data_IF_710101855601
#
_entry.id   IF_710101855601
#
_cell.length_a   1.000
_cell.length_b   1.000
_cell.length_c   1.000
_cell.angle_alpha   90.00
_cell.angle_beta   90.00
_cell.angle_gamma   90.00
#
_symmetry.space_group_name_H-M   'P 1'
#
loop_
_entity.id
_entity.type
_entity.pdbx_description
1 polymer ?
#
# COMPACT_ATOMS: atom_id res chain seq x y z
N UNK A 1 45.62 5.58 3.34
CA UNK A 1 46.73 6.54 2.35
C UNK A 1 47.23 7.72 3.11
N UNK A 2 48.47 8.25 3.13
CA UNK A 2 49.08 8.98 3.58
C UNK A 2 48.67 10.58 2.49
N UNK A 3 48.08 11.32 3.14
CA UNK A 3 47.84 12.75 2.34
C UNK A 3 47.94 13.07 1.34
N UNK A 4 49.88 13.40 2.23
CA UNK A 4 50.82 14.32 1.49
C UNK A 4 51.18 13.49 0.16
N UNK A 5 50.98 12.19 0.50
CA UNK A 5 51.45 11.78 -1.01
C UNK A 5 50.30 11.62 -1.95
N UNK A 6 48.95 12.17 -1.74
CA UNK A 6 47.73 12.25 -2.94
C UNK A 6 47.92 13.68 -2.99
N UNK A 7 48.58 13.97 -4.35
CA UNK A 7 48.69 15.67 -4.44
C UNK A 7 48.45 15.42 -6.60
N UNK A 8 48.68 16.55 -7.19
CA UNK A 8 48.75 16.62 -8.61
C UNK A 8 49.36 15.49 -9.22
N UNK A 9 50.32 15.28 -8.40
CA UNK A 9 51.82 14.49 -9.72
C UNK A 9 51.42 12.95 -9.01
N UNK A 10 50.61 12.37 -8.23
CA UNK A 10 50.36 11.02 -7.79
C UNK A 10 48.70 10.47 -8.40
N UNK A 11 47.73 11.55 -8.34
CA UNK A 11 46.25 11.69 -8.90
C UNK A 11 46.15 12.56 -10.25
N UNK A 12 46.88 11.85 -11.37
CA UNK A 12 46.40 12.59 -12.45
C UNK A 12 45.34 12.40 -13.12
N UNK A 13 44.82 13.52 -14.49
CA UNK A 13 44.03 13.06 -15.15
C UNK A 13 44.77 13.94 -16.36
N UNK A 14 44.66 12.79 -17.62
CA UNK A 14 45.33 13.22 -18.93
C UNK A 14 44.06 13.13 -20.05
N UNK A 15 44.10 13.99 -21.25
CA UNK A 15 43.80 14.09 -21.60
C UNK A 15 43.88 13.07 -23.02
N UNK A 16 44.00 12.52 -23.83
CA UNK A 16 45.28 11.34 -24.24
C UNK A 16 46.13 11.46 -23.59
N UNK A 17 46.99 12.26 -24.12
CA UNK A 17 48.69 12.04 -23.74
C UNK A 17 48.77 13.59 -23.13
N UNK A 18 48.17 14.40 -22.94
CA UNK A 18 48.47 15.66 -22.25
C UNK A 18 47.82 15.54 -20.76
N UNK A 19 48.42 15.60 -19.78
CA UNK A 19 48.07 16.35 -18.29
C UNK A 19 47.06 17.87 -18.33
N UNK A 20 46.11 17.20 -17.76
CA UNK A 20 44.68 18.31 -17.49
C UNK A 20 45.18 19.07 -15.95
N UNK A 21 45.20 19.99 -16.08
CA UNK A 21 45.34 21.10 -14.92
C UNK A 21 44.53 20.74 -13.93
N UNK A 22 44.93 20.76 -12.85
CA UNK A 22 43.88 20.88 -11.55
C UNK A 22 44.24 20.18 -9.95
N UNK A 23 44.03 20.49 -8.99
CA UNK A 23 43.91 20.06 -7.73
C UNK A 23 43.41 18.94 -7.39
N UNK A 24 44.04 18.30 -6.39
CA UNK A 24 43.60 16.85 -5.77
C UNK A 24 42.97 17.21 -4.29
N UNK A 25 42.52 16.77 -3.67
CA UNK A 25 42.41 17.07 -2.07
C UNK A 25 41.58 15.62 -2.36
N UNK A 26 41.67 15.52 -0.67
CA UNK A 26 42.05 13.98 -0.21
C UNK A 26 41.28 14.11 1.52
N UNK A 27 40.04 13.45 1.58
CA UNK A 27 39.82 12.74 2.89
C UNK A 27 39.34 11.96 3.37
N UNK A 28 39.35 10.85 4.30
CA UNK A 28 38.98 9.87 4.79
C UNK A 28 39.33 8.73 3.60
N UNK A 29 38.30 8.20 3.19
CA UNK A 29 38.81 7.67 2.16
C UNK A 29 38.80 8.03 0.49
N UNK A 30 38.68 9.36 -0.17
CA UNK A 30 38.29 9.51 -0.74
C UNK A 30 39.35 10.55 -1.29
N UNK A 31 39.75 10.35 -2.71
CA UNK A 31 40.68 11.40 -3.43
C UNK A 31 39.78 12.27 -4.45
N UNK A 32 40.15 13.33 -4.98
CA UNK A 32 39.29 13.94 -5.51
C UNK A 32 40.30 14.73 -6.34
N UNK A 33 40.08 14.67 -7.69
CA UNK A 33 40.53 15.43 -8.71
C UNK A 33 39.45 16.85 -9.12
N UNK A 34 40.43 18.11 -9.24
CA UNK A 34 39.52 19.24 -9.12
C UNK A 34 40.12 19.99 -10.81
N UNK A 35 39.61 19.27 -11.75
CA UNK A 35 40.18 20.35 -12.83
C UNK A 35 40.28 21.76 -13.09
N UNK A 36 40.73 22.42 -13.40
CA UNK A 36 41.22 23.76 -13.05
C UNK A 36 40.10 24.70 -14.27
N UNK A 37 39.64 23.94 -15.06
CA UNK A 37 38.89 24.07 -15.95
C UNK A 37 37.85 23.17 -16.43
N UNK A 38 36.65 22.94 -17.07
CA UNK A 38 36.11 22.12 -17.60
C UNK A 38 36.95 21.03 -18.47
N UNK A 39 36.50 19.81 -18.62
CA UNK A 39 37.28 18.88 -19.04
C UNK A 39 36.73 19.00 -20.79
N UNK A 40 37.37 18.88 -21.69
CA UNK A 40 37.17 18.95 -23.10
C UNK A 40 36.16 17.62 -23.78
N UNK A 41 34.96 17.83 -24.19
CA UNK A 41 34.03 17.41 -24.68
C UNK A 41 34.24 16.43 -25.53
N UNK A 42 33.01 15.28 -25.73
CA UNK A 42 33.85 14.05 -26.26
C UNK A 42 34.85 13.57 -26.00
N UNK A 43 35.98 13.60 -25.07
CA UNK A 43 37.30 13.25 -25.14
C UNK A 43 37.24 12.29 -23.66
N UNK A 44 38.22 10.81 -24.48
CA UNK A 44 38.61 10.23 -23.54
C UNK A 44 39.45 10.52 -22.15
N UNK A 45 39.40 10.72 -21.05
CA UNK A 45 40.39 11.11 -19.91
C UNK A 45 40.34 9.60 -19.68
N UNK A 46 41.88 9.48 -19.24
CA UNK A 46 42.48 8.40 -18.04
C UNK A 46 42.76 9.36 -16.74
N UNK A 47 42.38 8.69 -15.85
CA UNK A 47 43.04 9.18 -14.79
C UNK A 47 43.77 8.21 -14.16
N UNK A 48 44.61 8.12 -13.53
CA UNK A 48 45.48 7.64 -12.91
C UNK A 48 46.02 7.54 -11.90
N UNK A 49 45.84 7.14 -10.42
CA UNK A 49 46.56 7.30 -9.35
C UNK A 49 48.30 5.94 -9.12
N UNK A 50 49.26 7.09 -9.11
CA UNK A 50 50.70 6.88 -9.52
C UNK A 50 51.34 5.71 -7.95
N UNK A 51 52.07 4.87 -8.52
CA UNK A 51 52.76 4.01 -8.01
C UNK A 51 53.81 4.94 -6.57
N UNK A 52 53.73 6.45 -6.88
CA UNK A 52 54.17 7.35 -6.00
C UNK A 52 53.60 7.71 -4.83
N UNK A 53 52.00 7.28 -5.13
CA UNK A 53 51.15 7.37 -3.26
C UNK A 53 51.51 6.17 -2.53
N UNK A 54 51.28 6.72 -0.97
CA UNK A 54 51.75 5.97 -0.03
C UNK A 54 50.75 5.66 0.88
N UNK A 55 50.84 4.56 1.85
CA UNK A 55 50.13 4.39 2.87
C UNK A 55 51.10 5.06 4.10
N UNK A 56 50.32 5.24 5.79
CA UNK A 56 50.82 6.25 6.47
C UNK A 56 52.04 5.36 6.96
N UNK A 57 52.19 4.16 6.85
CA UNK A 57 53.43 3.25 7.22
C UNK A 57 54.61 3.24 5.99
N UNK A 58 54.32 4.30 4.78
CA UNK A 58 55.36 3.75 3.13
C UNK A 58 55.00 3.34 2.30
N UNK A 59 53.81 2.34 2.54
CA UNK A 59 53.82 1.31 1.61
C UNK A 59 53.31 1.92 0.13
N UNK A 60 54.09 1.82 -0.98
CA UNK A 60 53.65 2.81 -2.04
C UNK A 60 52.52 1.34 -2.54
N UNK A 61 51.53 2.26 -3.24
CA UNK A 61 50.50 1.47 -4.26
C UNK A 61 51.08 0.36 -5.53
N UNK A 62 50.79 -0.82 -5.47
CA UNK A 62 51.97 -2.10 -6.16
C UNK A 62 51.97 -1.14 -7.78
N UNK A 63 50.91 -1.15 -8.00
CA UNK A 63 51.02 -0.66 -9.76
C UNK A 63 50.01 0.44 -10.05
N UNK A 64 50.43 1.45 -11.04
CA UNK A 64 49.72 3.00 -11.43
C UNK A 64 48.23 2.31 -11.06
N UNK A 65 47.14 2.16 -10.85
CA UNK A 65 45.56 2.58 -10.66
C UNK A 65 44.95 3.11 -12.30
N UNK A 66 44.39 2.56 -12.88
CA UNK A 66 44.25 3.39 -14.10
C UNK A 66 43.21 3.31 -14.20
N UNK A 67 42.11 4.24 -14.91
CA UNK A 67 40.90 4.42 -15.18
C UNK A 67 40.93 5.27 -16.01
N UNK A 68 39.57 4.91 -17.35
CA UNK A 68 39.57 6.35 -18.34
C UNK A 68 37.29 6.08 -18.29
N UNK A 69 37.34 7.56 -18.87
CA UNK A 69 36.00 7.71 -18.85
C UNK A 69 35.87 8.61 -19.91
N UNK A 70 35.01 8.53 -20.82
CA UNK A 70 34.73 9.53 -21.65
C UNK A 70 33.85 10.96 -21.45
N UNK A 71 33.95 11.96 -21.87
CA UNK A 71 33.21 13.39 -21.43
C UNK A 71 32.03 13.10 -22.54
N UNK A 72 30.76 13.56 -22.72
CA UNK A 72 30.07 14.03 -23.80
C UNK A 72 30.46 14.91 -24.79
N UNK A 73 29.87 14.16 -25.79
CA UNK A 73 30.46 15.29 -26.97
C UNK A 73 29.77 16.46 -27.15
N UNK A 74 28.68 17.05 -26.43
CA UNK A 74 28.05 18.19 -26.19
C UNK A 74 28.22 17.99 -24.99
N UNK A 75 28.02 19.41 -24.42
CA UNK A 75 27.40 19.72 -22.85
C UNK A 75 26.22 20.00 -22.76
N UNK A 76 25.82 19.41 -21.87
CA UNK A 76 24.26 19.28 -21.83
C UNK A 76 24.00 20.80 -20.71
N UNK A 77 23.26 21.37 -21.55
CA UNK A 77 22.69 22.80 -21.56
C UNK A 77 21.11 22.60 -21.61
N UNK A 78 20.69 21.51 -21.01
CA UNK A 78 19.01 21.12 -21.62
C UNK A 78 18.58 21.67 -20.27
N UNK A 79 17.52 21.91 -19.71
CA UNK A 79 17.60 22.63 -18.13
C UNK A 79 16.01 21.36 -17.81
N UNK A 80 16.49 20.89 -16.62
CA UNK A 80 15.88 19.65 -16.47
C UNK A 80 14.30 20.11 -16.31
N UNK A 81 12.81 19.14 -16.56
CA UNK A 81 11.54 20.23 -16.73
C UNK A 81 10.84 18.57 -15.10
N UNK A 82 9.94 19.08 -14.84
CA UNK A 82 8.55 18.48 -13.95
C UNK A 82 8.07 17.58 -15.21
N UNK A 83 8.10 16.37 -15.78
CA UNK A 83 7.28 15.47 -16.48
C UNK A 83 5.75 15.31 -15.51
N UNK A 84 5.84 14.73 -14.21
CA UNK A 84 4.50 14.52 -13.46
C UNK A 84 4.79 14.99 -12.38
N UNK A 85 3.49 15.16 -11.34
CA UNK A 85 3.76 15.27 -9.93
C UNK A 85 2.62 14.29 -9.16
N UNK A 86 2.56 13.93 -7.87
CA UNK A 86 1.81 13.05 -7.49
C UNK A 86 1.45 13.07 -5.85
N UNK A 87 0.58 13.80 -5.60
CA UNK A 87 -0.58 13.67 -6.00
C UNK A 87 -0.30 14.94 -7.54
N UNK A 88 -1.38 14.66 -8.69
CA UNK A 88 -1.50 15.88 -9.51
C UNK A 88 -1.94 17.11 -9.16
N UNK A 89 -1.65 18.05 -9.56
CA UNK A 89 -1.82 19.47 -9.39
C UNK A 89 -3.24 19.98 -8.93
N UNK A 90 -3.49 20.63 -7.92
CA UNK A 90 -5.25 20.63 -7.44
C UNK A 90 -6.17 19.16 -6.93
N UNK A 91 -5.39 18.17 -7.37
CA UNK A 91 -6.20 16.77 -6.80
C UNK A 91 -6.38 16.88 -5.46
N UNK A 92 -7.95 16.52 -5.21
CA UNK A 92 -8.56 16.84 -4.31
C UNK A 92 -9.23 14.80 -3.69
N UNK A 93 -9.46 14.69 -2.33
CA UNK A 93 -9.78 13.38 -1.64
C UNK A 93 -8.45 12.81 -1.81
N UNK A 94 -7.35 13.37 -1.55
CA UNK A 94 -6.04 12.41 -1.56
C UNK A 94 -5.87 11.95 -0.28
N UNK A 95 -5.81 10.46 0.12
CA UNK A 95 -5.30 9.70 1.09
C UNK A 95 -4.42 10.88 2.64
N UNK A 96 -4.53 10.95 3.53
CA UNK A 96 -3.84 11.70 4.50
C UNK A 96 -1.95 11.10 4.72
N UNK A 97 -2.37 9.58 4.30
CA UNK A 97 -1.03 8.94 4.23
C UNK A 97 0.10 9.45 3.23
N UNK A 98 -0.76 10.35 2.12
CA UNK A 98 -0.34 10.50 0.77
C UNK A 98 1.45 10.83 0.65
N UNK A 99 2.82 9.97 0.04
CA UNK A 99 3.79 10.43 -0.07
C UNK A 99 3.90 11.30 -1.38
N UNK A 100 4.29 12.59 -1.42
CA UNK A 100 4.46 13.26 -2.41
C UNK A 100 5.46 13.21 -3.57
N UNK A 101 5.14 12.80 -4.89
CA UNK A 101 6.33 12.88 -5.69
C UNK A 101 6.00 13.82 -6.69
N UNK A 102 7.47 13.83 -7.28
CA UNK A 102 7.83 14.56 -8.69
C UNK A 102 8.49 13.53 -9.47
N UNK A 103 8.35 13.36 -10.61
CA UNK A 103 8.88 12.61 -12.04
C UNK A 103 9.73 13.81 -12.77
N UNK A 104 11.18 13.95 -12.86
CA UNK A 104 11.92 14.89 -13.59
C UNK A 104 11.90 14.53 -15.20
N UNK A 105 12.42 15.07 -15.81
CA UNK A 105 12.80 14.60 -17.49
C UNK A 105 13.78 14.11 -17.95
N UNK A 106 14.94 13.83 -16.78
CA UNK A 106 15.70 13.21 -16.81
C UNK A 106 16.50 13.09 -15.51
N UNK A 107 17.74 12.61 -15.16
CA UNK A 107 18.07 12.64 -13.89
C UNK A 107 18.79 13.66 -13.37
N UNK A 108 18.71 13.93 -12.22
CA UNK A 108 18.83 14.69 -11.34
C UNK A 108 20.28 14.36 -10.19
N UNK A 109 20.96 15.13 -9.86
CA UNK A 109 22.10 15.22 -9.29
C UNK A 109 21.18 14.94 -7.64
N UNK A 110 21.35 13.57 -7.54
CA UNK A 110 21.09 12.93 -5.76
C UNK A 110 21.09 13.72 -4.89
N UNK A 111 22.46 14.72 -4.68
CA UNK A 111 22.95 15.58 -3.20
C UNK A 111 22.07 16.69 -3.63
N UNK A 112 21.29 17.15 -4.61
CA UNK A 112 20.58 18.37 -4.41
C UNK A 112 19.23 18.02 -4.39
N UNK A 113 18.72 16.79 -4.62
CA UNK A 113 17.72 16.47 -3.83
C UNK A 113 17.12 15.44 -2.41
N UNK A 114 16.73 17.24 -2.23
CA UNK A 114 16.80 16.75 -0.36
C UNK A 114 15.43 17.65 0.37
N UNK A 115 15.14 17.49 1.94
CA UNK A 115 14.01 18.51 1.83
C UNK A 115 14.35 19.91 1.92
N UNK A 116 15.77 20.44 2.00
CA UNK A 116 15.53 22.11 1.25
C UNK A 116 15.40 22.25 -0.11
N UNK A 117 14.84 21.22 -0.89
CA UNK A 117 14.99 21.61 -2.77
C UNK A 117 13.32 21.01 -2.66
N UNK A 118 13.42 19.63 -2.12
CA UNK A 118 11.67 19.13 -1.85
C UNK A 118 11.01 19.77 -1.09
N UNK A 119 10.44 20.58 -0.61
CA UNK A 119 9.38 21.17 0.49
C UNK A 119 7.74 20.80 0.42
N UNK A 120 7.13 20.39 1.82
CA UNK A 120 6.11 20.28 1.94
C UNK A 120 5.27 21.76 3.00
N UNK A 121 4.37 21.71 2.56
CA UNK A 121 3.64 23.18 3.46
C UNK A 121 2.25 23.14 3.92
N UNK A 122 1.87 23.01 5.07
CA UNK A 122 -0.16 23.42 4.94
C UNK A 122 -0.10 25.31 5.15
N UNK A 123 -0.34 25.54 4.34
CA UNK A 123 -0.34 27.37 4.26
C UNK A 123 1.23 28.09 4.25
N UNK A 124 1.56 28.60 5.48
CA UNK A 124 2.68 28.75 5.57
C UNK A 124 3.33 27.91 6.61
N UNK A 125 3.29 27.28 7.18
CA UNK A 125 3.76 25.86 8.22
C UNK A 125 4.40 24.92 7.39
N UNK A 126 5.52 24.35 7.64
CA UNK A 126 6.43 23.97 7.38
C UNK A 126 5.81 22.22 7.60
N UNK A 127 6.02 21.19 6.78
CA UNK A 127 5.89 19.73 7.02
C UNK A 127 7.04 19.16 6.97
N UNK A 128 6.98 18.06 7.84
CA UNK A 128 8.69 17.72 8.61
C UNK A 128 8.46 16.27 8.12
N UNK A 129 9.46 15.65 7.22
CA UNK A 129 9.46 14.40 6.30
C UNK A 129 10.64 14.57 5.61
N UNK A 130 11.48 13.03 5.12
CA UNK A 130 11.96 12.84 4.46
C UNK A 130 12.14 12.78 2.73
N UNK A 131 12.96 13.10 2.07
CA UNK A 131 13.44 12.79 0.57
C UNK A 131 14.18 11.80 0.22
N UNK A 132 13.63 11.11 -0.67
CA UNK A 132 14.51 10.00 -1.57
C UNK A 132 13.76 9.87 -2.97
N UNK A 133 15.40 9.83 -3.43
CA UNK A 133 15.66 10.32 -5.27
C UNK A 133 15.58 8.36 -5.55
N UNK A 134 15.39 8.46 -6.65
CA UNK A 134 15.78 7.01 -7.16
C UNK A 134 15.27 6.90 -8.32
N UNK A 135 16.09 6.88 -10.02
CA UNK A 135 16.00 6.93 -11.31
C UNK A 135 15.71 7.83 -11.46
N UNK A 136 14.23 9.02 -11.79
CA UNK A 136 14.08 10.12 -12.04
C UNK A 136 12.94 10.53 -11.22
N UNK A 137 12.78 10.04 -10.22
CA UNK A 137 11.47 10.35 -9.13
C UNK A 137 12.35 10.38 -8.09
N UNK A 138 11.72 11.75 -6.96
CA UNK A 138 11.91 12.32 -5.84
C UNK A 138 10.85 11.70 -4.89
N UNK A 139 10.57 11.66 -3.75
CA UNK A 139 9.20 11.43 -3.17
C UNK A 139 9.55 11.91 -1.93
N UNK A 140 8.81 12.72 -1.12
CA UNK A 140 8.66 13.25 0.07
C UNK A 140 7.90 12.17 1.19
N UNK A 141 8.15 11.81 2.49
CA UNK A 141 7.61 11.41 2.76
C UNK A 141 7.90 12.11 4.16
N UNK A 142 6.01 12.75 4.52
CA UNK A 142 6.05 12.90 5.69
C UNK A 142 6.31 12.36 7.42
N UNK A 143 6.85 12.87 7.64
CA UNK A 143 7.01 12.32 9.63
C UNK A 143 5.73 11.61 10.44
N UNK A 144 4.71 12.39 9.77
CA UNK A 144 3.49 12.31 10.79
C UNK A 144 2.16 12.13 9.47
N UNK A 145 0.83 11.93 9.52
CA UNK A 145 -0.04 12.09 8.39
C UNK A 145 -0.45 12.99 8.63
N UNK A 146 -0.69 13.61 7.31
CA UNK A 146 -1.52 14.66 7.01
C UNK A 146 -2.30 15.22 7.63
N UNK A 147 -2.80 16.62 7.98
CA UNK A 147 -4.51 16.62 8.37
C UNK A 147 -5.40 16.23 7.29
N UNK A 148 -6.08 15.38 7.26
CA UNK A 148 -8.09 15.72 7.13
C UNK A 148 -8.35 17.01 6.48
N UNK A 149 -8.84 16.93 5.63
CA UNK A 149 -9.71 18.44 5.01
C UNK A 149 -8.79 19.48 4.44
N UNK A 150 -7.22 19.33 4.36
CA UNK A 150 -6.73 20.27 4.53
C UNK A 150 -5.44 20.28 3.12
N UNK A 151 -5.46 21.57 2.60
CA UNK A 151 -4.37 21.97 1.64
C UNK A 151 -2.90 22.22 1.96
N UNK A 152 -2.26 21.25 1.07
CA UNK A 152 -0.92 21.46 0.91
C UNK A 152 -0.27 21.34 -0.53
N UNK A 153 0.81 22.39 -0.03
CA UNK A 153 1.37 23.09 -1.04
C UNK A 153 2.59 21.86 -1.49
N UNK A 154 3.55 21.61 -2.11
CA UNK A 154 4.61 20.88 -2.57
C UNK A 154 5.59 21.86 -3.65
N UNK A 155 6.62 21.61 -3.25
CA UNK A 155 7.93 22.58 -3.58
C UNK A 155 8.58 21.89 -3.81
N UNK A 156 9.57 21.42 -5.58
CA UNK A 156 10.57 21.50 -6.17
C UNK A 156 11.29 23.29 -6.37
N UNK A 157 11.98 23.65 -5.83
CA UNK A 157 12.92 24.94 -5.95
C UNK A 157 13.78 24.49 -7.07
N UNK A 158 14.76 25.91 -7.82
CA UNK A 158 15.50 25.73 -8.71
C UNK A 158 16.97 25.42 -8.35
N UNK A 159 17.39 25.24 -6.94
CA UNK A 159 18.26 24.72 -6.38
C UNK A 159 18.32 23.12 -6.93
N UNK A 160 17.42 22.52 -7.30
CA UNK A 160 17.78 21.03 -7.42
C UNK A 160 18.44 21.11 -9.37
N UNK A 161 19.66 20.44 -9.28
CA UNK A 161 20.25 19.85 -10.20
C UNK A 161 20.17 19.63 -11.14
N UNK A 162 20.53 19.08 -12.13
CA UNK A 162 20.79 17.50 -12.94
C UNK A 162 22.03 17.27 -13.14
N UNK A 163 23.09 16.41 -13.61
CA UNK A 163 24.41 16.01 -13.30
C UNK A 163 25.23 16.50 -14.13
N UNK A 164 24.58 17.95 -14.93
CA UNK A 164 25.48 18.44 -15.41
C UNK A 164 25.56 20.40 -15.05
N UNK A 165 24.63 20.15 -14.23
CA UNK A 165 24.40 20.99 -13.10
C UNK A 165 23.27 22.22 -13.37
N UNK A 166 22.54 22.09 -14.98
CA UNK A 166 21.29 22.72 -14.88
C UNK A 166 20.40 22.99 -13.42
N UNK A 167 19.46 23.82 -13.77
CA UNK A 167 18.67 23.99 -12.79
C UNK A 167 17.26 24.37 -13.41
N UNK A 168 16.37 23.61 -12.80
CA UNK A 168 14.78 23.54 -13.21
C UNK A 168 14.34 25.72 -13.48
N UNK A 169 13.89 26.07 -14.53
CA UNK A 169 14.33 27.15 -14.83
C UNK A 169 12.96 28.00 -14.06
N UNK A 170 12.14 27.34 -13.31
CA UNK A 170 11.36 28.07 -12.18
C UNK A 170 11.22 26.98 -11.35
N UNK A 171 10.60 27.48 -9.99
CA UNK A 171 9.97 26.49 -8.74
C UNK A 171 8.95 26.00 -9.58
N UNK A 172 8.80 24.67 -9.01
CA UNK A 172 7.69 23.71 -9.56
C UNK A 172 7.11 23.74 -8.44
N UNK A 173 5.94 24.38 -8.13
CA UNK A 173 4.78 24.42 -7.17
C UNK A 173 3.88 23.64 -7.53
N UNK A 174 2.52 22.70 -6.51
CA UNK A 174 1.19 22.13 -6.91
C UNK A 174 1.13 22.12 -5.29
N UNK A 175 -0.10 22.27 -5.89
CA UNK A 175 -1.20 21.49 -4.25
C UNK A 175 -2.05 20.56 -4.48
N UNK A 176 -2.32 19.70 -3.15
CA UNK A 176 -3.66 18.90 -3.19
C UNK A 176 -3.90 18.99 -2.11
N UNK A 177 -5.47 18.62 -2.27
CA UNK A 177 -6.33 18.90 -0.88
C UNK A 177 -6.81 17.03 -0.26
N UNK A 178 -5.94 17.05 1.00
CA UNK A 178 -6.33 15.73 1.85
C UNK A 178 -7.83 15.86 2.10
N UNK A 179 -8.27 14.63 1.74
CA UNK A 179 -9.85 14.15 1.46
C UNK A 179 -10.60 14.29 3.17
N UNK A 180 -11.57 13.92 3.73
CA UNK A 180 -12.17 14.16 4.55
C UNK A 180 -11.70 13.53 5.80
N UNK A 181 -11.52 13.78 7.05
CA UNK A 181 -11.24 12.69 8.10
C UNK A 181 -12.24 11.51 7.86
N UNK A 182 -11.70 10.57 7.84
CA UNK A 182 -12.58 9.04 7.69
C UNK A 182 -13.00 9.59 9.11
N UNK A 183 -14.38 9.63 9.35
CA UNK A 183 -15.35 9.10 10.32
C UNK A 183 -15.39 7.66 11.10
N UNK A 184 -15.56 7.57 12.25
CA UNK A 184 -15.75 6.46 12.88
C UNK A 184 -14.30 5.37 13.23
N UNK A 185 -13.97 4.33 13.70
CA UNK A 185 -13.13 3.78 14.34
C UNK A 185 -12.01 3.28 13.38
N UNK A 186 -10.95 3.03 13.33
CA UNK A 186 -9.91 2.31 12.32
C UNK A 186 -10.27 1.32 11.48
N UNK A 187 -10.04 1.05 10.09
CA UNK A 187 -10.75 -0.23 10.04
C UNK A 187 -10.09 -1.30 10.41
N UNK A 188 -10.82 -2.51 10.37
CA UNK A 188 -10.57 -3.58 10.84
C UNK A 188 -9.04 -4.31 9.82
N UNK A 189 -8.02 -4.29 10.34
CA UNK A 189 -7.33 -5.19 9.50
C UNK A 189 -7.04 -6.90 9.39
N UNK A 190 -7.40 -6.79 8.21
CA UNK A 190 -7.84 -8.53 7.41
C UNK A 190 -6.57 -9.50 7.06
N UNK A 191 -5.61 -8.72 7.52
CA UNK A 191 -4.23 -9.60 7.05
C UNK A 191 -4.18 -10.46 5.40
N UNK A 192 -3.88 -10.93 5.76
CA UNK A 192 -3.88 -12.51 4.48
C UNK A 192 -5.15 -12.53 4.36
N UNK A 193 -6.36 -12.63 5.10
CA UNK A 193 -7.74 -13.36 5.37
C UNK A 193 -8.73 -12.08 3.99
N UNK A 194 -7.96 -10.93 4.15
CA UNK A 194 -8.31 -9.85 3.13
C UNK A 194 -8.51 -10.18 1.38
N UNK A 195 -7.89 -11.35 1.11
CA UNK A 195 -7.22 -11.83 -0.22
C UNK A 195 -8.34 -13.26 -0.62
N UNK A 196 -9.38 -13.47 0.17
CA UNK A 196 -10.54 -14.41 0.27
C UNK A 196 -11.90 -13.72 0.29
N UNK A 197 -12.92 -13.99 -0.33
CA UNK A 197 -14.02 -13.80 -0.74
C UNK A 197 -15.19 -14.68 0.56
N UNK A 198 -14.34 -15.85 0.67
CA UNK A 198 -14.90 -16.66 1.85
C UNK A 198 -14.18 -17.51 2.24
N UNK A 199 -13.78 -17.18 3.63
CA UNK A 199 -12.86 -18.13 4.90
C UNK A 199 -13.72 -18.88 5.79
N UNK A 200 -13.52 -20.29 5.88
CA UNK A 200 -14.04 -20.89 6.91
C UNK A 200 -13.29 -21.69 7.22
N UNK A 201 -12.88 -22.12 9.08
CA UNK A 201 -12.71 -23.37 9.47
C UNK A 201 -13.09 -24.65 9.52
N UNK A 202 -14.19 -24.87 9.11
CA UNK A 202 -14.65 -26.26 9.42
C UNK A 202 -15.56 -26.93 7.91
N UNK A 203 -15.70 -25.26 7.28
CA UNK A 203 -16.36 -26.47 5.62
C UNK A 203 -16.92 -25.00 4.93
N UNK A 204 -17.31 -25.22 3.97
CA UNK A 204 -18.05 -24.21 2.67
C UNK A 204 -18.76 -24.87 1.77
N UNK A 205 -20.12 -24.89 1.93
CA UNK A 205 -20.83 -25.67 1.01
C UNK A 205 -22.12 -24.95 -0.23
N UNK A 206 -22.29 -25.09 -1.41
CA UNK A 206 -22.92 -24.93 -1.96
C UNK A 206 -24.09 -25.79 -2.55
N UNK A 207 -25.36 -25.19 -2.76
CA UNK A 207 -26.60 -25.32 -3.52
C UNK A 207 -27.17 -24.38 -4.42
N UNK A 208 -27.80 -24.77 -5.59
CA UNK A 208 -28.43 -24.28 -6.20
C UNK A 208 -27.59 -23.60 -7.27
N UNK A 209 -27.96 -22.22 -8.29
CA UNK A 209 -27.25 -21.44 -8.47
C UNK A 209 -26.35 -20.93 -7.79
N UNK A 210 -25.46 -20.84 -7.61
CA UNK A 210 -24.21 -19.87 -6.88
C UNK A 210 -23.26 -19.51 -7.59
N UNK A 211 -22.80 -18.19 -7.38
CA UNK A 211 -22.15 -17.45 -8.21
C UNK A 211 -20.98 -16.88 -7.26
N UNK A 212 -20.02 -17.03 -7.27
CA UNK A 212 -18.65 -16.43 -6.28
C UNK A 212 -17.87 -15.89 -7.19
N UNK A 213 -16.98 -14.49 -6.54
CA UNK A 213 -16.37 -13.77 -7.32
C UNK A 213 -15.17 -13.29 -6.33
N UNK A 214 -14.20 -14.04 -6.15
CA UNK A 214 -12.69 -13.53 -4.88
C UNK A 214 -12.89 -15.48 -5.25
N UNK A 215 -11.55 -15.59 -4.02
CA UNK A 215 -11.36 -16.93 -3.69
C UNK A 215 -11.91 -17.64 -2.33
N UNK A 216 -11.91 -18.88 -2.58
CA UNK A 216 -12.43 -19.40 -1.29
C UNK A 216 -10.66 -19.96 -0.22
N UNK A 217 -11.25 -20.51 0.79
CA UNK A 217 -10.67 -21.34 1.49
C UNK A 217 -10.99 -21.49 2.81
N UNK A 218 -10.35 -23.30 2.70
CA UNK A 218 -10.72 -23.74 4.11
C UNK A 218 -9.65 -23.84 4.61
N UNK A 219 -9.64 -23.92 6.52
CA UNK A 219 -8.11 -24.47 6.86
C UNK A 219 -8.73 -24.75 8.49
N UNK A 220 -8.57 -25.58 9.66
CA UNK A 220 -7.38 -26.58 8.57
C UNK A 220 -8.07 -27.96 8.11
N UNK A 221 -9.34 -27.74 7.85
CA UNK A 221 -10.59 -29.09 7.18
C UNK A 221 -9.79 -29.03 5.87
N UNK A 222 -9.93 -30.18 5.38
CA UNK A 222 -9.71 -30.87 3.57
C UNK A 222 -10.58 -30.30 2.63
N UNK A 223 -10.17 -30.16 1.65
CA UNK A 223 -11.14 -30.34 0.16
C UNK A 223 -12.21 -30.68 -0.09
N UNK A 224 -12.11 -31.54 1.10
CA UNK A 224 -13.46 -32.59 0.89
C UNK A 224 -14.55 -31.85 1.82
N UNK A 225 -14.25 -30.94 2.51
CA UNK A 225 -14.90 -29.81 3.31
C UNK A 225 -16.13 -29.04 2.17
N UNK A 226 -15.16 -28.80 1.33
CA UNK A 226 -15.93 -27.62 -0.43
C UNK A 226 -16.74 -28.17 -1.02
N UNK A 227 -17.97 -28.24 -0.37
CA UNK A 227 -19.09 -29.04 -1.05
C UNK A 227 -19.60 -28.60 -2.00
N UNK A 228 -20.53 -29.59 -3.14
CA UNK A 228 -20.51 -28.66 -3.96
C UNK A 228 -20.65 -27.44 -5.26
N UNK A 229 -19.21 -27.63 -5.06
CA UNK A 229 -18.72 -26.40 -6.06
C UNK A 229 -17.76 -27.72 -7.20
N UNK A 230 -18.35 -28.88 -7.39
CA UNK A 230 -17.49 -29.50 -8.73
C UNK A 230 -16.09 -29.25 -8.67
N UNK A 231 -15.09 -29.41 -7.69
CA UNK A 231 -13.50 -28.86 -7.50
C UNK A 231 -13.29 -29.77 -9.00
N UNK A 232 -12.34 -28.73 -9.51
CA UNK A 232 -11.21 -29.53 -10.46
C UNK A 232 -9.93 -28.70 -10.28
N UNK A 233 -8.55 -30.15 -9.23
CA UNK A 233 -8.05 -29.49 -8.69
C UNK A 233 -6.98 -28.91 -10.16
N UNK A 234 -6.11 -27.66 -10.10
CA UNK A 234 -5.34 -27.51 -10.63
C UNK A 234 -3.96 -28.71 -11.37
N UNK A 235 -2.59 -28.61 -11.80
CA UNK A 235 -1.88 -29.31 -12.35
C UNK A 235 -1.02 -29.05 -11.24
N UNK A 236 -0.96 -28.41 -10.66
CA UNK A 236 0.20 -28.10 -9.30
C UNK A 236 -0.45 -28.74 -7.94
N UNK A 237 -2.12 -29.19 -8.19
CA UNK A 237 -2.65 -29.23 -7.03
C UNK A 237 -2.14 -28.01 -5.56
N UNK A 238 -2.13 -27.12 -5.46
CA UNK A 238 -1.93 -25.97 -4.53
C UNK A 238 -3.36 -25.62 -4.37
N UNK A 239 -4.45 -25.17 -5.44
CA UNK A 239 -5.58 -25.16 -5.53
C UNK A 239 -6.61 -25.95 -6.28
N UNK A 240 -8.13 -25.20 -6.19
CA UNK A 240 -8.92 -25.94 -7.50
C UNK A 240 -9.67 -24.78 -7.57
N UNK A 241 -10.36 -24.85 -9.01
CA UNK A 241 -11.39 -24.30 -9.62
C UNK A 241 -12.92 -24.60 -9.61
N UNK A 242 -13.65 -23.71 -9.96
CA UNK A 242 -15.04 -24.45 -9.88
C UNK A 242 -16.16 -23.56 -10.96
N UNK A 243 -16.57 -24.04 -11.59
CA UNK A 243 -17.54 -22.86 -12.71
C UNK A 243 -18.61 -22.33 -11.81
N UNK A 244 -18.57 -22.23 -10.67
CA UNK A 244 -19.92 -20.86 -9.87
C UNK A 244 -18.21 -20.28 -9.04
N UNK A 245 -17.58 -20.54 -9.21
CA UNK A 245 -16.45 -19.77 -8.85
C UNK A 245 -15.22 -18.52 -9.54
N UNK A 246 -15.70 -17.77 -9.49
CA UNK A 246 -14.84 -16.64 -10.49
C UNK A 246 -13.52 -16.23 -9.50
N UNK A 247 -12.78 -17.30 -9.12
CA UNK A 247 -11.30 -17.11 -8.46
C UNK A 247 -10.93 -18.88 -8.03
N UNK A 248 -10.10 -18.58 -6.74
CA UNK A 248 -9.16 -19.92 -7.12
C UNK A 248 -9.78 -20.67 -5.17
N UNK A 249 -10.17 -21.95 -5.81
CA UNK A 249 -10.55 -22.48 -4.41
C UNK A 249 -9.36 -23.06 -3.43
N UNK A 250 -9.10 -23.08 -2.27
CA UNK A 250 -7.58 -23.57 -1.34
C UNK A 250 -8.29 -23.94 -0.06
N UNK A 251 -6.62 -25.23 0.37
CA UNK A 251 -7.71 -26.13 1.27
C UNK A 251 -6.43 -26.67 1.84
N UNK A 252 -6.83 -27.16 3.28
CA UNK A 252 -5.20 -27.51 4.47
C UNK A 252 -4.86 -28.76 3.80
N UNK A 253 -5.36 -29.34 2.84
CA UNK A 253 -4.64 -31.15 2.09
C UNK A 253 -3.84 -30.75 0.91
N UNK A 254 -4.01 -29.39 0.03
CA UNK A 254 -2.92 -29.36 -1.22
C UNK A 254 -1.62 -29.07 -0.99
N UNK A 255 -0.84 -28.97 -2.17
CA UNK A 255 0.04 -29.20 -1.69
C UNK A 255 1.03 -27.88 -1.86
N UNK A 256 2.01 -27.60 -1.22
CA UNK A 256 2.46 -26.64 -0.67
C UNK A 256 2.85 -25.52 -1.81
N UNK A 257 2.69 -23.73 -1.63
CA UNK A 257 2.53 -24.06 -0.21
C UNK A 257 0.89 -23.47 0.49
N UNK A 258 0.62 -24.20 0.12
CA UNK A 258 -0.85 -23.90 0.34
C UNK A 258 -1.43 -24.07 1.98
N UNK A 259 -0.94 -24.98 2.20
CA UNK A 259 -1.36 -25.58 3.76
C UNK A 259 -0.72 -24.47 5.10
N UNK A 260 0.56 -23.80 4.52
CA UNK A 260 1.38 -22.79 5.39
C UNK A 260 0.73 -21.58 5.28
N UNK A 261 0.30 -21.22 4.13
CA UNK A 261 -0.35 -19.93 3.48
C UNK A 261 -1.86 -20.27 4.66
N UNK A 262 -2.50 -21.23 4.06
CA UNK A 262 -3.93 -21.10 4.46
C UNK A 262 -3.92 -21.03 6.44
N UNK A 263 -2.70 -21.60 6.46
CA UNK A 263 -3.03 -21.16 8.22
C UNK A 263 -2.64 -19.74 8.25
N UNK A 264 -1.86 -19.32 8.11
CA UNK A 264 -1.82 -17.52 8.40
C UNK A 264 -3.04 -16.91 8.18
N UNK A 265 -3.55 -17.38 6.92
CA UNK A 265 -4.87 -16.63 6.87
C UNK A 265 -6.06 -16.91 7.32
N UNK A 266 -6.19 -18.21 7.81
CA UNK A 266 -7.01 -18.54 8.85
C UNK A 266 -6.97 -17.91 10.35
N UNK A 267 -5.30 -17.46 10.52
CA UNK A 267 -4.92 -16.79 12.17
C UNK A 267 -5.24 -15.18 11.99
N UNK A 268 -4.98 -14.89 10.79
CA UNK A 268 -5.30 -13.48 10.61
C UNK A 268 -6.89 -13.18 10.23
N UNK A 269 -7.59 -14.32 9.86
CA UNK A 269 -9.35 -14.09 10.70
C UNK A 269 -9.49 -13.86 11.81
N UNK A 270 -8.96 -14.84 12.75
CA UNK A 270 -8.96 -14.74 14.12
C UNK A 270 -8.52 -13.34 14.73
N UNK A 271 -7.41 -13.07 14.36
CA UNK A 271 -6.96 -11.90 14.60
C UNK A 271 -7.57 -10.60 14.18
N UNK A 272 -8.25 -10.39 12.91
CA UNK A 272 -9.23 -9.58 12.95
C UNK A 272 -10.68 -10.24 13.66
N UNK A 273 -10.72 -10.56 13.72
CA UNK A 273 -12.58 -11.18 14.63
C UNK A 273 -11.81 -10.44 16.27
N UNK A 274 -10.80 -10.75 16.76
CA UNK A 274 -10.89 -10.35 18.04
C UNK A 274 -10.26 -8.62 18.17
N UNK A 275 -9.97 -8.44 17.05
CA UNK A 275 -9.14 -6.61 16.83
C UNK A 275 -10.91 -6.01 16.75
N UNK A 276 -11.61 -6.58 15.82
CA UNK A 276 -13.14 -6.22 15.56
C UNK A 276 -13.66 -6.43 17.48
N UNK A 277 -13.67 -6.74 17.98
CA UNK A 277 -14.51 -7.51 18.90
C UNK A 277 -13.97 -6.58 20.13
N UNK A 278 -12.66 -6.80 20.04
CA UNK A 278 -11.84 -5.93 21.25
C UNK A 278 -11.89 -4.02 21.30
N UNK A 279 -12.44 -4.14 19.81
CA UNK A 279 -12.61 -2.77 19.97
C UNK A 279 -13.34 -1.75 21.26
N UNK A 280 -12.88 -0.69 21.72
CA UNK A 280 -13.49 0.31 22.98
C UNK A 280 -14.03 1.54 22.97
N UNK A 281 -14.75 1.59 23.61
CA UNK A 281 -15.34 3.13 23.50
C UNK A 281 -16.79 2.99 22.95
N UNK A 282 -17.60 2.35 22.52
CA UNK A 282 -18.25 2.39 21.54
C UNK A 282 -19.50 3.83 21.26
N UNK A 283 -19.39 4.23 20.45
CA UNK A 283 -20.44 5.41 20.16
C UNK A 283 -22.14 5.50 20.49
N UNK A 284 -22.43 4.18 20.04
CA UNK A 284 -23.77 3.60 20.07
C UNK A 284 -23.72 2.27 21.26
N UNK A 285 -24.47 2.10 21.79
CA UNK A 285 -24.59 0.90 22.50
C UNK A 285 -25.94 0.75 22.69
N UNK A 286 -26.59 -0.28 22.25
CA UNK A 286 -27.66 -1.21 22.42
C UNK A 286 -28.96 -0.48 21.23
N UNK A 287 -28.70 -0.07 20.57
CA UNK A 287 -29.52 0.97 19.49
C UNK A 287 -30.58 0.20 18.89
N UNK A 288 -31.61 0.60 18.89
CA UNK A 288 -32.77 -0.18 18.35
C UNK A 288 -32.99 -1.78 19.56
N UNK A 289 -32.46 -1.43 20.17
CA UNK A 289 -32.85 -2.65 21.02
C UNK A 289 -32.42 -3.95 20.38
N UNK A 290 -31.50 -3.88 19.72
CA UNK A 290 -31.02 -5.17 18.62
C UNK A 290 -31.53 -4.91 17.04
N UNK A 291 -32.81 -4.04 17.14
CA UNK A 291 -33.89 -4.60 15.76
C UNK A 291 -33.37 -2.89 15.21
N UNK A 292 -32.21 -2.95 13.87
CA UNK A 292 -31.92 -1.39 13.58
C UNK A 292 -32.88 -1.10 12.03
N UNK A 293 -33.56 -2.08 11.86
CA UNK A 293 -34.96 -1.93 10.96
C UNK A 293 -35.07 0.01 10.57
N UNK A 294 -34.93 0.03 9.50
CA UNK A 294 -35.23 1.53 8.89
C UNK A 294 -34.34 2.64 9.28
N UNK A 295 -33.32 2.13 10.07
CA UNK A 295 -32.52 3.50 10.42
C UNK A 295 -31.71 3.93 9.46
N UNK A 296 -31.04 5.17 9.55
CA UNK A 296 -29.65 5.74 8.93
C UNK A 296 -28.17 5.91 10.13
N UNK A 297 -27.57 5.01 9.64
CA UNK A 297 -26.49 4.55 10.41
C UNK A 297 -25.09 5.32 9.77
N UNK A 298 -25.13 5.98 10.85
CA UNK A 298 -23.56 7.17 10.43
C UNK A 298 -22.39 6.41 10.86
N UNK A 299 -21.10 6.99 10.63
CA UNK A 299 -20.09 6.06 11.36
C UNK A 299 -19.49 5.53 12.21
N UNK A 300 -19.13 4.67 12.44
CA UNK A 300 -18.85 4.47 14.11
C UNK A 300 -18.59 3.42 14.62
N UNK A 301 -18.03 2.62 16.01
CA UNK A 301 -18.39 1.84 16.57
C UNK A 301 -19.81 1.63 17.15
N UNK A 302 -20.45 -0.07 17.24
CA UNK A 302 -21.58 0.10 17.66
C UNK A 302 -21.03 -1.09 18.46
N UNK A 303 -22.55 -1.37 19.08
CA UNK A 303 -21.95 -2.42 20.01
C UNK A 303 -23.29 -3.04 20.77
N UNK A 304 -23.75 -4.29 20.50
CA UNK A 304 -24.74 -4.97 21.23
C UNK A 304 -24.67 -6.41 22.25
N UNK A 305 -24.92 -6.16 23.50
CA UNK A 305 -24.73 -7.47 24.00
C UNK A 305 -25.49 -8.88 24.27
N UNK A 306 -27.12 -8.48 22.87
CA UNK A 306 -27.86 -9.28 22.01
C UNK A 306 -27.45 -9.93 21.00
N UNK A 307 -28.69 -10.46 20.18
CA UNK A 307 -28.51 -10.38 18.72
C UNK A 307 -28.94 -9.00 18.13
N UNK A 308 -29.04 -9.18 16.75
CA UNK A 308 -28.96 -7.69 15.78
C UNK A 308 -30.09 -8.26 15.03
N UNK A 309 -31.43 -7.41 14.75
CA UNK A 309 -32.23 -7.98 13.30
C UNK A 309 -32.33 -6.94 12.20
N UNK A 310 -32.54 -7.05 10.97
CA UNK A 310 -32.78 -6.43 9.92
C UNK A 310 -33.81 -7.08 9.25
N UNK A 311 -35.16 -6.23 9.39
CA UNK A 311 -36.55 -6.83 8.93
C UNK A 311 -36.75 -5.78 7.84
N UNK A 312 -36.25 -4.75 7.88
CA UNK A 312 -37.30 -4.00 6.56
C UNK A 312 -35.56 -2.89 5.59
N UNK A 313 -34.78 -3.64 5.86
CA UNK A 313 -33.19 -3.09 5.37
C UNK A 313 -32.82 -2.38 6.46
N UNK A 314 -31.41 -1.22 5.99
CA UNK A 314 -30.78 0.10 7.10
C UNK A 314 -29.95 0.29 6.03
N UNK A 315 -29.60 1.40 6.28
CA UNK A 315 -29.15 2.26 5.68
C UNK A 315 -27.64 2.84 6.34
N UNK A 316 -26.53 2.68 5.56
CA UNK A 316 -25.53 3.12 6.23
C UNK A 316 -25.21 4.19 5.36
N UNK A 317 -25.00 5.77 6.25
CA UNK A 317 -24.61 6.65 5.44
C UNK A 317 -23.32 7.44 5.91
N UNK A 318 -21.70 7.71 4.33
CA UNK A 318 -21.20 7.95 5.50
C UNK A 318 -20.24 8.33 3.93
N UNK A 319 -18.87 9.01 3.90
CA UNK A 319 -17.84 8.91 3.22
C UNK A 319 -17.07 7.55 2.23
N UNK A 320 -16.42 7.90 1.53
CA UNK A 320 -15.75 6.79 0.97
C UNK A 320 -14.80 5.95 1.54
N UNK A 321 -14.32 6.84 2.88
CA UNK A 321 -13.16 6.43 4.16
C UNK A 321 -13.60 6.13 5.08
N UNK A 322 -15.10 6.19 5.96
CA UNK A 322 -15.45 5.80 6.46
C UNK A 322 -15.79 4.90 6.87
N UNK A 323 -15.69 4.69 8.24
CA UNK A 323 -15.55 3.13 9.14
C UNK A 323 -17.15 2.67 9.65
N UNK A 324 -17.56 1.18 10.00
CA UNK A 324 -19.04 0.66 10.90
C UNK A 324 -18.02 -0.19 11.26
N UNK A 325 -18.15 -0.72 12.37
CA UNK A 325 -17.81 -1.29 13.25
C UNK A 325 -19.18 -1.93 14.27
N UNK A 326 -19.81 -3.38 13.83
CA UNK A 326 -20.77 -3.69 14.37
C UNK A 326 -20.29 -4.80 15.38
N UNK A 327 -20.38 -4.27 16.93
CA UNK A 327 -19.76 -5.71 17.61
C UNK A 327 -21.18 -6.46 18.25
N UNK A 328 -21.76 -7.27 17.61
CA UNK A 328 -22.96 -8.22 17.96
C UNK A 328 -22.24 -9.55 18.87
N UNK A 329 -22.93 -9.42 19.73
CA UNK A 329 -22.57 -10.52 20.93
C UNK A 329 -23.89 -11.92 20.88
N UNK A 330 -24.94 -11.41 20.01
CA UNK A 330 -25.56 -12.36 19.65
C UNK A 330 -25.74 -12.88 18.32
N UNK A 331 -26.67 -13.57 17.14
CA UNK A 331 -26.60 -13.82 15.91
C UNK A 331 -27.11 -12.31 15.13
N UNK A 332 -26.32 -12.69 13.82
CA UNK A 332 -27.46 -11.44 13.12
C UNK A 332 -27.91 -11.87 12.29
N UNK A 333 -29.20 -11.49 12.46
CA UNK A 333 -30.09 -11.99 11.21
C UNK A 333 -30.83 -10.44 10.16
N UNK A 334 -30.39 -10.88 9.16
CA UNK A 334 -31.10 -10.26 7.82
C UNK A 334 -32.36 -10.51 7.19
N UNK A 335 -33.39 -10.30 7.59
CA UNK A 335 -34.56 -11.00 7.11
C UNK A 335 -35.09 -11.16 5.52
N UNK A 336 -35.60 -11.95 5.11
CA UNK A 336 -35.86 -11.91 3.98
C UNK A 336 -36.31 -10.58 2.99
N UNK A 337 -35.52 -10.62 2.02
CA UNK A 337 -36.05 -9.23 0.81
C UNK A 337 -34.79 -7.83 1.82
N UNK A 338 -34.39 -8.11 3.11
CA UNK A 338 -34.09 -6.94 3.74
C UNK A 338 -32.70 -6.61 2.87
N UNK A 339 -32.35 -4.98 2.91
CA UNK A 339 -31.48 -4.65 2.00
C UNK A 339 -30.18 -3.84 3.23
N UNK A 340 -28.90 -4.17 3.13
CA UNK A 340 -28.18 -2.96 3.82
C UNK A 340 -27.85 -1.99 2.44
N UNK A 341 -28.32 -0.79 2.66
CA UNK A 341 -27.48 0.22 1.46
C UNK A 341 -26.57 1.33 2.01
N UNK A 342 -25.80 1.37 0.91
CA UNK A 342 -24.74 1.82 1.27
C UNK A 342 -25.00 3.54 0.62
N UNK A 343 -25.08 4.79 1.23
CA UNK A 343 -25.38 5.66 0.56
C UNK A 343 -23.92 6.82 1.07
N UNK A 344 -23.69 8.47 0.44
CA UNK A 344 -22.80 9.22 1.30
C UNK A 344 -21.30 8.62 0.15
N UNK A 345 -21.34 7.67 -0.26
CA UNK A 345 -20.11 7.12 -0.59
C UNK A 345 -19.23 5.88 -0.16
N UNK A 346 -20.02 5.51 1.32
CA UNK A 346 -19.39 4.45 2.12
C UNK A 346 -19.47 3.29 0.79
N UNK A 347 -18.25 2.29 1.81
CA UNK A 347 -17.60 1.32 0.80
C UNK A 347 -17.37 0.12 1.59
N UNK A 348 -18.48 -1.17 0.89
CA UNK A 348 -18.15 -2.38 1.66
C UNK A 348 -17.35 -2.89 2.35
N UNK A 349 -15.93 -2.58 1.57
CA UNK A 349 -14.77 -2.79 2.06
C UNK A 349 -14.22 -2.30 3.88
N UNK A 350 -15.15 -1.19 4.16
CA UNK A 350 -15.09 -0.75 5.50
C UNK A 350 -16.29 -0.62 6.25
N UNK A 351 -16.85 -1.53 6.25
CA UNK A 351 -18.23 -2.03 6.84
C UNK A 351 -17.85 -3.47 7.34
N UNK A 352 -17.71 -3.28 8.94
CA UNK A 352 -17.32 -4.85 9.86
C UNK A 352 -18.75 -5.25 10.85
N UNK A 353 -19.02 -6.47 10.43
CA UNK A 353 -19.83 -7.16 11.44
C UNK A 353 -19.01 -8.32 12.28
N UNK A 354 -19.08 -7.72 13.32
CA UNK A 354 -17.83 -8.95 14.40
C UNK A 354 -19.57 -9.59 14.82
N UNK A 355 -19.33 -11.14 15.07
CA UNK A 355 -20.79 -11.54 15.44
C UNK A 355 -19.99 -12.53 16.22
N UNK A 356 -20.24 -12.65 17.46
CA UNK A 356 -20.41 -14.02 18.47
C UNK A 356 -20.96 -15.31 17.97
N UNK A 357 -22.57 -14.73 17.68
CA UNK A 357 -23.39 -15.74 17.07
C UNK A 357 -23.01 -16.41 15.93
N UNK A 358 -24.17 -16.94 15.23
CA UNK A 358 -24.67 -16.98 13.39
C UNK A 358 -24.76 -15.37 13.06
N UNK A 359 -24.21 -15.32 11.42
CA UNK A 359 -24.95 -14.44 11.01
C UNK A 359 -25.82 -15.14 9.80
N UNK A 360 -27.30 -14.89 9.83
CA UNK A 360 -28.10 -15.28 9.14
C UNK A 360 -28.75 -14.34 7.80
N UNK A 361 -28.48 -14.53 6.29
CA UNK A 361 -28.96 -13.95 5.45
C UNK A 361 -30.05 -14.31 4.50
N UNK A 362 -31.20 -14.05 4.71
CA UNK A 362 -32.60 -14.66 4.89
C UNK A 362 -33.21 -14.68 3.10
N UNK A 363 -33.63 -15.07 2.99
CA UNK A 363 -33.64 -15.37 1.22
C UNK A 363 -34.00 -13.78 0.60
N UNK A 364 -33.51 -13.92 -0.82
CA UNK A 364 -33.28 -13.11 -1.38
C UNK A 364 -32.55 -11.35 -1.00
N UNK A 365 -32.11 -11.57 0.29
CA UNK A 365 -31.45 -10.73 1.07
C UNK A 365 -30.41 -9.79 0.39
N UNK A 366 -30.18 -8.51 0.58
CA UNK A 366 -28.55 -8.26 0.16
C UNK A 366 -28.33 -7.28 0.94
N UNK A 367 -26.69 -7.76 1.29
CA UNK A 367 -25.81 -7.38 2.36
C UNK A 367 -24.92 -6.88 1.80
N UNK A 368 -24.33 -5.75 2.39
CA UNK A 368 -22.84 -4.91 2.22
C UNK A 368 -21.87 -4.66 3.28
N UNK A 369 -20.73 -5.55 3.51
CA UNK A 369 -19.47 -5.79 4.33
C UNK A 369 -18.96 -6.79 4.60
N UNK A 370 -17.91 -6.75 5.90
CA UNK A 370 -16.88 -7.81 6.01
C UNK A 370 -17.51 -8.45 7.38
N UNK A 371 -18.49 -9.92 7.37
CA UNK A 371 -18.77 -10.57 8.44
C UNK A 371 -17.43 -11.66 8.79
N UNK A 372 -17.49 -11.10 10.13
CA UNK A 372 -16.44 -11.31 10.90
C UNK A 372 -17.59 -12.81 11.84
N UNK A 373 -17.71 -13.88 11.37
CA UNK A 373 -18.62 -14.19 12.53
C UNK A 373 -17.39 -15.77 13.09
N UNK A 374 -17.59 -15.87 14.47
CA UNK A 374 -17.37 -16.99 15.28
C UNK A 374 -17.99 -17.99 15.10
N UNK A 375 -18.84 -17.80 14.13
CA UNK A 375 -19.93 -19.46 14.48
C UNK A 375 -20.11 -19.68 13.06
N UNK A 376 -21.53 -19.93 12.11
CA UNK A 376 -22.02 -20.36 10.98
C UNK A 376 -22.29 -18.60 10.34
N UNK A 377 -21.86 -18.74 8.83
CA UNK A 377 -22.61 -18.11 7.91
C UNK A 377 -23.51 -18.42 6.98
N UNK A 378 -24.91 -17.88 7.01
CA UNK A 378 -25.96 -18.84 6.34
C UNK A 378 -26.51 -17.92 4.79
N UNK A 379 -26.09 -17.97 4.06
CA UNK A 379 -26.18 -17.18 2.85
C UNK A 379 -27.85 -17.85 2.02
N UNK A 380 -29.07 -17.76 2.57
CA UNK A 380 -30.44 -18.62 1.76
C UNK A 380 -30.29 -17.89 0.21
N UNK A 381 -31.81 -18.77 -0.02
CA UNK A 381 -31.93 -18.52 -1.63
C UNK A 381 -31.84 -17.43 -1.70
N UNK A 382 -31.24 -16.83 -3.39
CA UNK A 382 -31.11 -15.86 -3.79
C UNK A 382 -30.34 -14.83 -3.11
N UNK A 383 -30.08 -14.64 -1.99
CA UNK A 383 -29.40 -13.85 -0.69
C UNK A 383 -28.17 -13.47 -1.96
N UNK A 384 -27.73 -12.00 -1.86
CA UNK A 384 -26.77 -11.12 -1.98
C UNK A 384 -25.88 -11.22 -1.53
N UNK A 385 -24.52 -10.55 -1.81
CA UNK A 385 -24.03 -9.92 -0.99
C UNK A 385 -22.27 -9.66 -1.59
N UNK A 386 -22.20 -7.97 -1.16
CA UNK A 386 -20.80 -7.43 -1.26
C UNK A 386 -20.02 -7.19 -0.39
N UNK A 387 -19.20 -8.09 -0.20
CA UNK A 387 -18.73 -8.03 0.59
C UNK A 387 -17.54 -9.61 1.07
N UNK A 388 -17.13 -10.01 2.22
CA UNK A 388 -16.01 -11.07 2.66
C UNK A 388 -17.14 -11.66 3.45
N UNK A 389 -17.79 -13.30 3.47
CA UNK A 389 -17.75 -14.44 4.57
C UNK A 389 -16.80 -15.17 5.02
N UNK A 390 -16.51 -14.26 6.74
CA UNK A 390 -15.31 -14.96 6.80
C UNK A 390 -15.82 -15.86 8.53
N UNK A 391 -16.09 -17.06 8.93
CA UNK A 391 -16.24 -17.63 9.89
C UNK A 391 -15.33 -18.98 10.42
N UNK A 392 -15.62 -18.33 11.70
CA UNK A 392 -14.79 -19.58 12.95
C UNK A 392 -15.10 -21.03 12.49
N UNK A 393 -16.21 -20.97 12.12
CA UNK A 393 -17.14 -22.52 11.50
C UNK A 393 -17.07 -22.83 10.56
N UNK A 394 -18.60 -22.89 9.57
CA UNK A 394 -18.58 -23.23 8.65
C UNK A 394 -19.50 -22.04 7.70
N UNK A 395 -19.35 -21.62 6.09
CA UNK A 395 -20.08 -20.94 5.06
C UNK A 395 -21.10 -21.72 4.47
N UNK A 396 -22.79 -21.59 4.34
CA UNK A 396 -23.36 -22.26 3.70
C UNK A 396 -24.05 -21.46 2.44
N UNK A 397 -24.40 -21.85 1.37
CA UNK A 397 -24.30 -21.22 0.32
C UNK A 397 -26.07 -21.86 -0.37
N UNK A 398 -26.73 -20.99 -0.30
CA UNK A 398 -27.72 -21.72 -1.30
C UNK A 398 -28.33 -20.79 -2.21
N UNK A 399 -28.16 -21.01 -3.91
CA UNK A 399 -28.43 -20.37 -4.86
C UNK A 399 -27.92 -18.44 -4.64
N UNK A 400 -26.80 -18.20 -4.06
CA UNK A 400 -26.36 -16.99 -4.29
C UNK A 400 -25.73 -16.46 -4.96
N UNK A 401 -25.17 -15.36 -4.81
CA UNK A 401 -24.34 -14.42 -5.18
C UNK A 401 -23.09 -13.63 -4.24
N UNK A 402 -21.88 -13.63 -4.21
CA UNK A 402 -21.45 -13.38 -3.75
C UNK A 402 -20.26 -12.80 -3.98
N UNK A 403 -19.42 -11.10 -3.95
CA UNK A 403 -18.97 -10.57 -4.56
C UNK A 403 -17.81 -9.86 -3.87
N UNK A 404 -16.41 -10.06 -4.16
CA UNK A 404 -15.24 -9.48 -3.20
C UNK A 404 -15.74 -7.92 -3.12
N UNK A 405 -15.72 -6.99 -2.29
CA UNK A 405 -15.36 -5.89 -2.13
C UNK A 405 -14.34 -4.54 -3.21
#
# INVERSE_FOLDING_TARGET
>A
MDPETITATTFTLKQGATYVSGTVTYSGVTAVFIPASDLAAGTIHTATITTGTTDLAGNAVATDYVWSFTTSKALDVTNPTVSSTLPADAATGVPAGVNPAVTFSEAMDPLTISTKTFTLKQGATAVSGTVIYSGVTAVFTPTSILAANTTYSATISTEAKDLAGNVLASNKVWSFTTGAAAAGPAPVDLGTAGKFVILAKTGVSTTGTTAVVGDIGVSPVAASYLTGFSLIADSTNTFSTSSVVSGKLYAADYAPPTPVVMTTVVSDMQTAFTDAAGRTTPDFTELGAGDISGLTLVPGLYKWGTGVSITNGVTLSGGANDVWIFQVAGDLIVNNSAIVTLAGGAQAKNVFWQVSGQANLGTAADFKGIILSQTLISLNTGAKMSGRALAQTAVTLNATAITAP
#
